data_IF_767978863175
#
_entry.id   IF_767978863175
#
_cell.length_a   1.000
_cell.length_b   1.000
_cell.length_c   1.000
_cell.angle_alpha   90.00
_cell.angle_beta   90.00
_cell.angle_gamma   90.00
#
_symmetry.space_group_name_H-M   'P 1'
#
loop_
_entity.id
_entity.type
_entity.pdbx_description
1 polymer ?
#
# COMPACT_ATOMS: atom_id res chain seq x y z
N UNK A 1 2.21 -49.87 -29.37
CA UNK A 1 2.40 -49.82 -30.96
C UNK A 1 1.05 -49.12 -31.20
N UNK A 2 1.55 -47.76 -31.68
CA UNK A 2 0.61 -47.11 -32.71
C UNK A 2 0.12 -45.85 -31.42
N UNK A 3 -0.65 -44.74 -31.96
CA UNK A 3 0.10 -43.82 -32.57
C UNK A 3 -0.52 -42.22 -31.64
N UNK A 4 0.09 -41.28 -30.90
CA UNK A 4 0.80 -40.56 -31.75
C UNK A 4 -0.03 -39.82 -32.45
N UNK A 5 -0.11 -38.44 -32.46
CA UNK A 5 -0.32 -36.83 -33.15
C UNK A 5 -2.01 -36.52 -33.11
N UNK A 6 -1.76 -35.81 -32.47
CA UNK A 6 -2.55 -34.04 -32.15
C UNK A 6 -1.91 -33.33 -31.42
N UNK A 7 -0.56 -32.88 -31.51
CA UNK A 7 -0.31 -31.33 -32.31
C UNK A 7 -1.22 -30.18 -32.04
N UNK A 8 -0.55 -29.03 -31.12
CA UNK A 8 0.41 -28.39 -31.13
C UNK A 8 -0.13 -27.58 -32.51
N UNK A 9 -0.71 -26.61 -32.50
CA UNK A 9 0.32 -25.05 -33.15
C UNK A 9 -1.19 -23.61 -33.30
N UNK A 10 -0.59 -22.76 -32.79
CA UNK A 10 -0.83 -21.57 -32.73
C UNK A 10 -2.38 -20.56 -32.64
N UNK A 11 -2.48 -19.74 -31.82
CA UNK A 11 -2.14 -18.33 -32.00
C UNK A 11 -1.39 -17.71 -30.71
N UNK A 12 -0.69 -17.66 -30.47
CA UNK A 12 0.77 -16.01 -30.92
C UNK A 12 -0.17 -15.06 -30.63
N UNK A 13 -0.04 -14.25 -29.10
CA UNK A 13 -0.54 -13.16 -28.90
C UNK A 13 1.09 -12.64 -28.24
N UNK A 14 2.06 -12.57 -29.26
CA UNK A 14 3.21 -11.84 -29.25
C UNK A 14 2.95 -10.43 -29.33
N UNK A 15 3.19 -9.44 -27.98
CA UNK A 15 3.94 -8.02 -28.15
C UNK A 15 2.48 -6.87 -28.77
N UNK A 16 2.65 -6.26 -27.70
CA UNK A 16 3.19 -5.22 -27.35
C UNK A 16 3.90 -4.66 -25.93
N UNK A 17 5.00 -5.02 -25.36
CA UNK A 17 6.29 -3.79 -25.94
C UNK A 17 5.86 -2.36 -25.42
N UNK A 18 5.12 -2.25 -24.17
CA UNK A 18 5.65 -1.09 -23.47
C UNK A 18 7.07 -1.38 -22.55
N UNK A 19 8.22 -1.37 -22.98
CA UNK A 19 9.18 -1.38 -22.42
C UNK A 19 9.00 0.02 -21.53
N UNK A 20 9.26 -0.37 -20.28
CA UNK A 20 9.67 0.00 -18.89
C UNK A 20 11.28 0.05 -19.10
N UNK A 21 12.17 0.78 -19.73
CA UNK A 21 13.43 0.49 -19.30
C UNK A 21 13.63 0.74 -17.70
N UNK A 22 13.17 0.19 -17.07
CA UNK A 22 13.94 0.51 -15.36
C UNK A 22 15.19 -0.10 -15.02
N UNK A 23 15.94 -0.31 -15.87
CA UNK A 23 17.31 -0.11 -16.02
C UNK A 23 17.69 0.91 -14.28
N UNK A 24 16.72 0.42 -13.10
CA UNK A 24 17.34 0.75 -11.89
C UNK A 24 18.74 0.43 -11.34
N UNK A 25 19.99 1.48 -12.31
CA UNK A 25 20.84 1.11 -11.58
C UNK A 25 20.70 1.47 -10.08
N UNK A 26 21.41 -0.08 -9.62
CA UNK A 26 21.42 0.42 -8.13
C UNK A 26 22.74 0.84 -8.04
N UNK A 27 22.49 1.91 -8.38
CA UNK A 27 24.47 2.66 -7.52
C UNK A 27 24.24 2.51 -6.31
N UNK A 28 25.18 1.73 -6.18
CA UNK A 28 25.70 1.39 -4.89
C UNK A 28 25.77 2.56 -4.00
N UNK A 29 25.26 2.71 -2.78
CA UNK A 29 25.95 3.26 -1.68
C UNK A 29 27.53 4.00 -1.47
N UNK A 30 28.14 5.27 -2.34
CA UNK A 30 29.46 5.43 -2.01
C UNK A 30 29.76 5.20 -0.63
N UNK A 31 30.93 4.69 -0.56
CA UNK A 31 31.62 4.32 0.65
C UNK A 31 32.49 5.60 0.42
N UNK A 32 32.46 6.04 -0.51
CA UNK A 32 33.70 7.60 0.13
C UNK A 32 32.57 9.25 0.49
N UNK A 33 31.57 8.77 0.72
CA UNK A 33 30.56 9.94 1.03
C UNK A 33 29.97 8.98 1.99
N UNK A 34 30.02 9.54 3.57
CA UNK A 34 29.11 9.69 4.33
C UNK A 34 27.44 10.50 4.63
N UNK A 35 26.52 9.96 4.46
CA UNK A 35 25.71 11.06 4.30
C UNK A 35 24.51 10.96 5.57
N UNK A 36 24.43 11.87 6.63
CA UNK A 36 22.84 11.96 7.19
C UNK A 36 21.96 12.79 7.16
N UNK A 37 20.76 12.13 6.99
CA UNK A 37 19.41 13.20 6.22
C UNK A 37 18.46 13.49 7.31
N UNK A 38 18.00 14.58 7.53
CA UNK A 38 17.09 14.75 8.27
C UNK A 38 15.92 15.87 7.60
N UNK A 39 14.48 15.56 8.06
CA UNK A 39 13.46 16.73 7.49
C UNK A 39 12.56 17.20 9.06
N UNK A 40 12.47 18.12 8.77
CA UNK A 40 11.71 19.32 9.86
C UNK A 40 10.56 19.74 9.15
N UNK A 41 9.66 19.75 9.42
CA UNK A 41 8.56 20.27 9.26
C UNK A 41 8.21 21.64 10.31
N UNK A 42 7.69 23.01 9.56
CA UNK A 42 7.22 23.90 10.93
C UNK A 42 5.71 24.05 11.34
N UNK A 43 4.95 22.84 11.21
CA UNK A 43 3.87 22.73 11.65
C UNK A 43 4.22 21.15 12.33
N UNK A 44 3.00 21.21 13.27
CA UNK A 44 2.94 19.94 13.81
C UNK A 44 1.72 18.79 13.32
N UNK A 45 0.92 19.52 12.45
CA UNK A 45 0.27 18.86 11.23
C UNK A 45 0.63 17.84 10.67
N UNK A 46 1.78 18.75 10.04
CA UNK A 46 2.65 18.00 8.72
C UNK A 46 3.54 17.13 9.39
N UNK A 47 4.37 17.12 10.52
CA UNK A 47 5.11 16.67 11.82
C UNK A 47 3.98 15.39 11.65
N UNK A 48 2.73 15.14 11.96
CA UNK A 48 2.18 14.34 12.94
C UNK A 48 1.72 13.68 11.64
N UNK A 49 1.50 13.97 10.33
CA UNK A 49 1.52 13.42 9.30
C UNK A 49 2.55 12.62 8.39
N UNK A 50 3.83 13.02 8.44
CA UNK A 50 5.26 12.65 8.26
C UNK A 50 5.09 10.97 9.17
N UNK A 51 5.05 11.27 10.80
CA UNK A 51 5.27 10.33 11.39
C UNK A 51 4.30 9.16 11.31
N UNK A 52 3.47 9.58 10.87
CA UNK A 52 2.09 8.46 10.59
C UNK A 52 2.37 7.97 9.04
N UNK A 53 2.62 8.84 8.13
CA UNK A 53 2.12 8.08 6.78
C UNK A 53 4.13 8.10 6.13
N UNK A 54 4.61 8.17 6.56
CA UNK A 54 6.08 8.78 6.11
C UNK A 54 6.19 9.78 4.51
N UNK A 55 5.17 10.47 4.21
CA UNK A 55 4.89 11.23 3.18
C UNK A 55 4.91 12.78 3.57
N UNK A 56 4.72 13.59 2.28
CA UNK A 56 4.84 14.98 3.07
C UNK A 56 3.26 15.23 2.90
N UNK A 57 2.79 16.11 3.74
CA UNK A 57 1.47 16.89 3.61
C UNK A 57 1.45 18.21 2.99
N UNK A 58 -0.03 17.72 1.67
CA UNK A 58 0.14 18.75 0.96
C UNK A 58 0.08 20.09 1.74
N UNK A 59 0.95 21.01 0.46
CA UNK A 59 0.89 22.31 1.04
C UNK A 59 1.68 22.82 2.48
N UNK A 60 2.68 21.90 2.93
CA UNK A 60 3.03 21.64 3.94
C UNK A 60 4.70 22.54 3.97
N UNK A 61 5.31 23.50 4.54
CA UNK A 61 6.21 24.04 4.59
C UNK A 61 7.15 22.85 5.24
N UNK A 62 8.29 22.51 4.92
CA UNK A 62 9.39 21.30 4.87
C UNK A 62 10.79 22.38 5.33
N UNK A 63 11.75 21.60 5.96
CA UNK A 63 13.35 21.68 5.60
C UNK A 63 14.08 20.50 5.44
N UNK A 64 14.87 20.08 3.93
CA UNK A 64 15.58 19.04 4.35
C UNK A 64 16.66 19.47 4.78
N UNK A 65 17.59 18.54 5.53
CA UNK A 65 19.09 18.77 5.58
C UNK A 65 19.87 17.39 5.37
N UNK A 66 20.43 17.25 4.51
CA UNK A 66 21.76 16.41 4.88
C UNK A 66 23.04 16.81 4.65
N UNK A 67 23.67 16.22 5.85
CA UNK A 67 24.92 16.41 6.33
C UNK A 67 25.74 15.45 5.46
N UNK A 68 26.66 15.64 4.84
CA UNK A 68 27.96 15.00 4.04
C UNK A 68 29.18 15.15 4.62
N UNK A 69 29.62 13.65 4.92
CA UNK A 69 31.22 14.00 5.37
C UNK A 69 32.10 12.90 4.68
N UNK A 70 33.31 13.79 3.86
CA UNK A 70 34.06 12.62 3.46
C UNK A 70 34.83 11.43 4.45
N UNK A 71 35.00 10.26 3.69
CA UNK A 71 35.56 9.33 4.27
C UNK A 71 36.84 9.14 4.24
N UNK A 72 37.41 8.62 4.37
CA UNK A 72 39.48 8.55 4.22
C UNK A 72 39.70 7.96 2.86
N UNK A 73 38.74 7.36 2.45
CA UNK A 73 38.81 6.84 0.90
C UNK A 73 38.61 7.97 0.01
N UNK A 74 37.63 9.05 0.23
CA UNK A 74 36.82 9.73 -0.55
C UNK A 74 38.47 11.02 -1.17
N UNK A 75 39.46 11.33 0.12
CA UNK A 75 40.36 11.97 0.21
C UNK A 75 41.58 11.61 -0.99
N UNK A 76 41.20 10.50 -1.34
CA UNK A 76 42.44 9.85 -2.26
C UNK A 76 41.72 10.26 -4.14
N UNK A 77 40.72 10.62 -4.43
CA UNK A 77 39.73 10.86 -5.37
C UNK A 77 40.24 12.38 -6.33
N UNK A 78 40.87 12.86 -5.19
CA UNK A 78 40.41 14.84 -5.45
C UNK A 78 39.72 15.38 -6.34
N UNK A 79 39.76 16.16 -7.15
CA UNK A 79 38.58 17.22 -7.26
C UNK A 79 37.69 16.25 -7.96
N UNK A 80 35.80 16.61 -7.25
CA UNK A 80 35.27 15.40 -7.71
C UNK A 80 33.90 16.60 -7.98
N UNK A 81 32.59 16.48 -8.92
CA UNK A 81 31.49 17.21 -8.47
C UNK A 81 30.25 16.78 -7.78
N UNK A 82 29.60 17.32 -6.80
CA UNK A 82 28.45 16.97 -6.26
C UNK A 82 27.32 17.60 -7.34
N UNK A 83 26.29 16.36 -7.82
CA UNK A 83 25.02 16.60 -8.15
C UNK A 83 24.01 16.61 -7.49
N UNK A 84 23.32 17.46 -7.43
CA UNK A 84 21.85 18.11 -6.25
C UNK A 84 20.80 17.71 -7.04
N UNK A 85 20.28 16.82 -7.24
CA UNK A 85 18.61 17.13 -8.01
C UNK A 85 17.29 16.69 -6.55
N UNK A 86 16.64 18.06 -7.09
CA UNK A 86 15.30 17.76 -6.45
C UNK A 86 13.92 17.83 -7.35
N UNK A 87 12.70 17.14 -6.92
CA UNK A 87 12.08 17.73 -7.36
C UNK A 87 11.92 19.51 -7.35
N UNK A 88 11.87 20.20 -6.17
CA UNK A 88 11.75 21.30 -6.09
C UNK A 88 12.93 22.00 -6.59
N UNK A 89 14.12 21.78 -6.85
CA UNK A 89 15.04 22.16 -7.97
C UNK A 89 15.01 22.57 -9.09
N UNK A 90 13.85 21.53 -9.40
CA UNK A 90 13.37 21.29 -10.98
C UNK A 90 12.69 22.91 -11.12
N UNK A 91 11.94 23.39 -9.77
CA UNK A 91 11.24 24.37 -9.91
C UNK A 91 11.39 25.61 -9.52
N UNK A 92 12.65 25.73 -9.23
CA UNK A 92 13.90 26.97 -8.95
C UNK A 92 13.54 27.23 -7.61
N UNK A 93 13.59 26.19 -6.89
CA UNK A 93 14.05 25.94 -4.95
C UNK A 93 15.19 25.87 -5.38
N UNK A 94 16.28 26.98 -5.18
CA UNK A 94 17.60 26.72 -4.50
C UNK A 94 18.49 26.32 -3.14
N UNK A 95 18.94 25.48 -3.51
CA UNK A 95 19.01 24.65 -1.90
C UNK A 95 19.98 25.70 -1.18
N UNK A 96 19.79 26.04 -0.02
CA UNK A 96 21.24 26.30 0.98
C UNK A 96 22.41 25.54 1.02
N UNK A 97 24.16 26.08 0.71
CA UNK A 97 24.59 24.94 0.89
C UNK A 97 25.65 25.63 1.44
N UNK A 98 26.11 24.77 2.46
CA UNK A 98 27.29 25.07 3.63
C UNK A 98 28.17 24.34 3.51
N UNK A 99 29.68 24.53 2.90
CA UNK A 99 30.62 24.08 3.10
C UNK A 99 31.48 24.39 4.58
N UNK A 100 32.16 23.50 5.50
CA UNK A 100 32.81 23.61 7.14
C UNK A 100 31.77 24.88 7.47
N UNK A 101 30.79 24.69 7.47
CA UNK A 101 29.95 26.07 7.74
C UNK A 101 29.82 27.53 7.40
N UNK A 102 30.41 27.74 6.42
CA UNK A 102 30.31 28.56 5.23
C UNK A 102 29.71 28.91 4.05
N UNK A 103 28.67 29.78 4.05
CA UNK A 103 27.81 29.70 2.97
C UNK A 103 28.59 30.07 1.76
N UNK A 104 27.81 28.57 1.01
CA UNK A 104 28.45 29.03 -0.58
C UNK A 104 27.22 28.87 -1.54
N UNK A 105 27.54 29.70 -2.62
CA UNK A 105 26.66 30.15 -4.03
C UNK A 105 26.33 28.69 -4.56
N UNK A 106 25.35 28.17 -4.35
CA UNK A 106 24.37 26.87 -5.22
C UNK A 106 24.56 26.87 -6.42
N UNK A 107 25.27 25.64 -6.77
CA UNK A 107 25.58 25.44 -8.91
C UNK A 107 25.40 24.06 -8.32
N UNK A 108 25.37 24.00 -9.75
CA UNK A 108 24.53 22.67 -10.02
C UNK A 108 25.86 22.09 -11.56
N UNK A 109 26.57 21.18 -11.56
CA UNK A 109 27.21 20.61 -10.57
C UNK A 109 27.89 21.46 -9.53
N UNK A 110 28.34 21.13 -8.29
CA UNK A 110 29.19 21.87 -7.43
C UNK A 110 30.62 21.03 -7.12
N UNK A 111 31.05 22.00 -7.63
CA UNK A 111 32.85 21.25 -7.52
C UNK A 111 33.18 21.20 -5.99
N UNK A 112 33.16 20.16 -5.80
CA UNK A 112 34.09 19.47 -4.22
C UNK A 112 35.79 19.40 -4.55
N UNK A 113 36.40 19.34 -3.10
CA UNK A 113 37.46 18.65 -2.91
C UNK A 113 37.27 18.15 -1.91
N UNK A 114 37.39 16.82 -1.62
CA UNK A 114 36.88 15.85 -0.54
C UNK A 114 38.52 15.78 0.83
N UNK A 115 39.56 16.35 -0.16
CA UNK A 115 40.37 16.50 0.60
C UNK A 115 40.77 17.24 1.78
N UNK A 116 39.83 18.83 1.42
CA UNK A 116 40.35 20.08 2.17
C UNK A 116 39.06 20.29 2.94
N UNK A 117 37.91 19.54 2.85
CA UNK A 117 36.74 19.80 3.83
C UNK A 117 36.29 18.69 4.76
N UNK A 118 35.76 19.18 5.90
CA UNK A 118 34.91 17.99 6.39
C UNK A 118 34.17 17.54 6.71
N UNK A 119 32.98 18.88 6.28
CA UNK A 119 31.69 18.69 6.14
C UNK A 119 31.00 19.41 5.05
N UNK A 120 30.04 18.81 4.49
CA UNK A 120 29.26 19.58 3.65
C UNK A 120 27.72 19.62 4.15
N UNK A 121 26.90 20.71 4.18
CA UNK A 121 25.71 20.40 4.82
C UNK A 121 25.07 21.39 3.37
N UNK A 122 23.59 20.57 3.13
CA UNK A 122 22.65 21.19 2.08
C UNK A 122 21.49 21.44 2.72
N UNK A 123 21.07 22.33 3.10
CA UNK A 123 19.48 22.98 3.32
C UNK A 123 18.76 23.05 2.23
N UNK A 124 17.70 22.58 2.08
CA UNK A 124 16.32 22.76 1.18
C UNK A 124 15.21 23.04 1.77
N UNK A 125 14.98 24.30 1.56
CA UNK A 125 13.13 24.73 2.26
C UNK A 125 11.98 24.87 1.36
N UNK A 126 11.45 24.11 1.15
CA UNK A 126 10.63 23.85 0.40
C UNK A 126 8.55 24.04 0.91
N UNK A 127 7.86 24.67 0.17
CA UNK A 127 6.38 23.88 0.35
C UNK A 127 5.99 22.74 -0.45
N UNK A 128 5.37 21.97 0.05
CA UNK A 128 5.15 21.09 -0.69
C UNK A 128 3.91 20.37 -1.46
N UNK A 129 4.03 20.36 -2.48
CA UNK A 129 3.21 20.20 -3.59
C UNK A 129 1.35 20.40 -3.14
N UNK A 130 1.25 21.46 -3.30
CA UNK A 130 -0.21 22.23 -3.21
C UNK A 130 -1.40 21.42 -3.94
N UNK A 131 -2.72 21.40 -3.72
CA UNK A 131 -3.79 20.89 -4.17
C UNK A 131 -3.33 19.37 -5.28
N UNK A 132 -2.96 18.14 -4.79
CA UNK A 132 -2.44 16.97 -5.15
C UNK A 132 -3.98 16.19 -5.03
N UNK A 133 -4.30 15.09 -5.70
CA UNK A 133 -5.09 14.70 -6.19
C UNK A 133 -5.28 13.36 -5.80
N UNK A 134 -4.17 13.04 -5.89
CA UNK A 134 -3.85 11.41 -5.55
C UNK A 134 -2.12 11.54 -5.14
N UNK A 135 -1.71 10.56 -4.69
CA UNK A 135 -0.18 10.08 -4.02
C UNK A 135 0.77 10.56 -5.14
N UNK A 136 1.39 11.25 -4.89
CA UNK A 136 2.43 12.00 -5.96
C UNK A 136 4.02 11.70 -5.91
N UNK A 137 4.33 10.61 -6.59
CA UNK A 137 5.71 10.15 -5.84
C UNK A 137 6.65 11.70 -6.43
N UNK A 138 7.97 12.07 -5.88
CA UNK A 138 8.58 12.98 -5.77
C UNK A 138 10.12 12.72 -5.45
N UNK A 139 10.75 13.05 -5.67
CA UNK A 139 12.40 13.03 -5.53
C UNK A 139 12.43 14.16 -4.90
N UNK A 140 12.54 13.31 -3.34
CA UNK A 140 12.58 15.28 -2.45
C UNK A 140 14.24 15.16 -2.45
N UNK A 141 15.24 14.19 -2.39
CA UNK A 141 17.05 14.78 -3.02
C UNK A 141 17.10 13.55 -3.56
N UNK A 142 18.09 13.95 -4.35
CA UNK A 142 19.05 12.93 -4.83
C UNK A 142 20.48 13.82 -4.71
N UNK A 143 21.35 13.14 -4.43
CA UNK A 143 22.98 13.47 -4.45
C UNK A 143 23.62 12.46 -4.96
N UNK A 144 24.64 12.73 -5.87
CA UNK A 144 25.64 11.64 -6.75
C UNK A 144 26.50 12.69 -6.91
N UNK A 145 27.95 11.64 -6.53
CA UNK A 145 29.48 12.62 -6.78
C UNK A 145 29.46 11.54 -7.94
N UNK A 146 30.28 12.44 -8.66
CA UNK A 146 30.84 12.32 -10.19
C UNK A 146 32.38 12.37 -9.80
N UNK A 147 32.97 11.35 -10.32
CA UNK A 147 34.51 11.24 -10.04
C UNK A 147 35.10 11.18 -12.17
N UNK A 148 36.28 11.67 -11.81
CA UNK A 148 36.84 10.94 -13.28
C UNK A 148 36.41 9.78 -13.78
N UNK A 149 36.55 8.80 -13.17
CA UNK A 149 36.77 7.42 -13.48
C UNK A 149 35.00 7.06 -13.09
N UNK A 150 33.85 7.19 -12.64
CA UNK A 150 32.87 6.90 -12.08
C UNK A 150 31.45 8.11 -11.52
N UNK A 151 30.55 7.68 -11.28
CA UNK A 151 29.30 8.26 -10.56
C UNK A 151 28.96 7.52 -9.67
N UNK A 152 28.72 7.74 -8.07
CA UNK A 152 28.21 6.75 -7.27
C UNK A 152 27.32 7.72 -6.72
N UNK A 153 26.59 7.30 -6.02
CA UNK A 153 25.07 7.33 -5.22
C UNK A 153 25.38 7.81 -3.87
N UNK A 154 25.38 9.09 -3.49
CA UNK A 154 25.55 9.14 -2.15
C UNK A 154 24.49 9.34 -1.22
N UNK A 155 22.98 9.73 -1.65
CA UNK A 155 22.02 9.94 -0.86
C UNK A 155 20.88 9.90 -1.91
N UNK A 156 19.61 9.06 -1.96
CA UNK A 156 18.55 9.15 -2.90
C UNK A 156 17.27 8.78 -2.02
N UNK A 157 16.44 9.84 -1.92
CA UNK A 157 15.28 9.64 -0.95
C UNK A 157 14.24 10.38 -1.69
N UNK A 158 13.36 9.27 -2.27
CA UNK A 158 11.82 9.61 -2.48
C UNK A 158 11.15 9.51 -1.49
N UNK A 159 9.74 10.01 -1.98
CA UNK A 159 8.41 10.41 -0.82
C UNK A 159 7.60 10.41 -2.01
N UNK A 160 6.28 10.42 -1.38
CA UNK A 160 4.99 10.53 -1.96
C UNK A 160 4.46 12.52 -1.48
N UNK A 161 3.73 13.23 -1.61
CA UNK A 161 3.25 14.23 -1.46
C UNK A 161 1.35 13.29 -1.80
N UNK A 162 0.87 13.86 0.14
CA UNK A 162 -0.36 13.55 -0.19
C UNK A 162 -0.73 14.15 0.63
N UNK A 163 -2.33 13.82 1.07
CA UNK A 163 -3.08 14.60 2.48
C UNK A 163 -4.44 13.73 3.23
N UNK A 164 -4.51 14.15 4.02
CA UNK A 164 -5.44 13.37 5.37
C UNK A 164 -6.70 12.75 4.38
N UNK A 165 -7.34 13.38 3.17
CA UNK A 165 -8.62 12.96 2.46
C UNK A 165 -8.07 11.63 1.77
N UNK A 166 -7.14 11.64 1.00
CA UNK A 166 -6.12 10.76 0.12
C UNK A 166 -6.39 9.41 0.62
N UNK A 167 -5.09 9.73 2.31
CA UNK A 167 -5.04 8.87 2.73
C UNK A 167 -6.36 8.27 3.34
N UNK A 168 -7.03 8.63 4.18
CA UNK A 168 -8.28 8.14 4.28
C UNK A 168 -9.20 7.20 3.36
N UNK A 169 -9.36 7.98 2.61
CA UNK A 169 -9.97 7.05 1.15
C UNK A 169 -9.24 5.61 1.11
N UNK A 170 -7.82 5.84 1.24
CA UNK A 170 -7.04 4.97 0.75
C UNK A 170 -7.32 3.62 1.72
N UNK A 171 -7.22 4.10 3.14
CA UNK A 171 -7.50 3.06 4.17
C UNK A 171 -8.76 2.65 4.46
N UNK A 172 -9.60 3.47 3.85
CA UNK A 172 -11.55 2.70 3.88
C UNK A 172 -11.32 1.47 2.66
N UNK A 173 -10.79 1.80 1.24
CA UNK A 173 -10.95 1.27 0.79
C UNK A 173 -9.98 -0.47 1.09
N UNK A 174 -9.04 -0.68 1.42
CA UNK A 174 -8.05 -1.77 2.03
C UNK A 174 -9.00 -2.15 2.92
N UNK A 175 -9.43 -1.47 4.12
CA UNK A 175 -10.42 -2.24 4.59
C UNK A 175 -11.88 -2.74 4.07
N UNK A 176 -12.27 -2.09 3.19
CA UNK A 176 -13.06 -2.89 2.34
C UNK A 176 -12.91 -3.89 1.73
N UNK A 177 -11.69 -3.79 0.97
CA UNK A 177 -10.92 -4.88 0.14
C UNK A 177 -10.87 -6.12 1.61
N UNK A 178 -10.24 -6.17 2.56
CA UNK A 178 -10.04 -7.54 3.58
C UNK A 178 -11.92 -7.81 3.78
N UNK A 179 -12.78 -6.92 4.09
CA UNK A 179 -13.74 -7.10 4.52
C UNK A 179 -14.65 -7.55 3.33
N UNK A 180 -14.84 -7.67 2.11
CA UNK A 180 -15.03 -8.68 1.02
C UNK A 180 -14.42 -9.85 1.01
N UNK A 181 -13.05 -10.25 0.92
CA UNK A 181 -12.40 -11.15 1.20
C UNK A 181 -12.43 -12.07 2.26
N UNK A 182 -13.36 -11.46 3.20
CA UNK A 182 -13.91 -12.32 4.59
C UNK A 182 -15.53 -12.93 4.27
N UNK A 183 -15.91 -11.84 3.37
CA UNK A 183 -17.29 -12.19 3.29
C UNK A 183 -17.59 -13.20 1.88
N UNK A 184 -17.12 -13.67 1.12
CA UNK A 184 -16.33 -14.52 -0.03
C UNK A 184 -16.67 -15.28 0.55
N UNK A 185 -15.23 -15.97 1.59
CA UNK A 185 -15.11 -17.47 2.41
C UNK A 185 -16.42 -17.75 2.83
N UNK A 186 -17.51 -16.60 3.26
CA UNK A 186 -18.54 -17.31 3.98
C UNK A 186 -20.13 -17.55 3.50
N UNK A 187 -19.72 -16.52 2.10
CA UNK A 187 -21.50 -15.99 1.82
C UNK A 187 -22.03 -17.17 0.99
N UNK A 188 -21.52 -18.36 0.53
CA UNK A 188 -21.71 -19.01 -0.77
C UNK A 188 -23.49 -19.88 -0.51
N UNK A 189 -24.21 -19.68 -1.36
CA UNK A 189 -25.64 -20.31 -1.16
C UNK A 189 -26.06 -19.37 -0.40
N UNK A 190 -26.56 -18.62 0.19
CA UNK A 190 -26.76 -17.67 0.51
C UNK A 190 -27.03 -15.70 0.11
N UNK A 191 -28.55 -15.77 -0.73
CA UNK A 191 -28.68 -14.65 -1.45
C UNK A 191 -28.75 -13.87 -1.17
N UNK A 192 -29.28 -13.47 -0.18
CA UNK A 192 -29.06 -11.95 0.07
C UNK A 192 -27.66 -11.35 0.55
N UNK A 193 -27.36 -12.33 1.60
CA UNK A 193 -25.69 -11.95 1.81
C UNK A 193 -24.66 -11.52 0.46
N UNK A 194 -24.95 -12.29 -0.45
CA UNK A 194 -24.64 -12.34 -1.51
C UNK A 194 -24.58 -11.49 -2.77
N UNK A 195 -26.11 -10.68 -2.25
CA UNK A 195 -26.43 -9.17 -3.24
C UNK A 195 -25.70 -8.34 -2.54
N UNK A 196 -25.52 -8.30 -0.95
CA UNK A 196 -24.53 -7.43 -0.55
C UNK A 196 -23.48 -7.28 -0.74
N UNK A 197 -22.47 -8.58 -1.08
CA UNK A 197 -21.39 -8.71 -1.19
C UNK A 197 -21.10 -8.28 -3.03
N UNK A 198 -22.08 -8.09 -3.70
CA UNK A 198 -21.75 -8.03 -5.10
C UNK A 198 -21.86 -6.64 -4.86
N UNK A 199 -23.06 -5.67 -3.93
CA UNK A 199 -22.95 -4.24 -4.09
C UNK A 199 -21.51 -3.51 -3.30
N UNK A 200 -21.04 -4.24 -2.47
CA UNK A 200 -19.66 -3.87 -1.57
C UNK A 200 -18.38 -4.33 -2.71
N UNK A 201 -18.69 -4.90 -3.78
CA UNK A 201 -17.82 -4.82 -4.98
C UNK A 201 -17.91 -3.99 -5.58
N UNK A 202 -18.97 -3.45 -6.07
CA UNK A 202 -19.40 -2.83 -7.24
C UNK A 202 -18.98 -1.37 -6.52
N UNK A 203 -19.12 -1.19 -5.35
CA UNK A 203 -19.00 -0.04 -4.31
C UNK A 203 -17.31 0.31 -4.51
N UNK A 204 -16.64 -0.71 -4.47
CA UNK A 204 -15.19 -0.37 -4.05
C UNK A 204 -14.69 -0.39 -5.37
N UNK A 205 -14.86 -0.98 -6.68
CA UNK A 205 -14.48 -0.45 -7.84
C UNK A 205 -14.55 0.89 -8.22
N UNK A 206 -15.86 0.95 -7.97
CA UNK A 206 -16.66 2.97 -7.82
C UNK A 206 -15.49 3.95 -7.37
N UNK A 207 -14.94 3.50 -5.86
CA UNK A 207 -14.03 4.22 -5.11
C UNK A 207 -12.93 4.60 -5.69
N UNK A 208 -12.35 3.49 -5.93
CA UNK A 208 -10.72 2.97 -6.89
C UNK A 208 -11.09 3.90 -8.25
N UNK A 209 -11.99 3.77 -9.02
CA UNK A 209 -11.98 4.92 -10.15
C UNK A 209 -12.13 6.27 -9.99
N UNK A 210 -12.78 6.66 -8.83
CA UNK A 210 -12.83 7.82 -8.20
C UNK A 210 -11.45 8.46 -7.89
N UNK A 211 -10.63 7.60 -7.17
CA UNK A 211 -9.47 7.49 -6.67
C UNK A 211 -8.82 8.03 -7.75
N UNK A 212 -8.52 7.28 -8.99
CA UNK A 212 -8.26 7.71 -9.82
C UNK A 212 -8.10 8.62 -10.90
N UNK A 213 -9.11 9.37 -10.79
CA UNK A 213 -10.15 10.63 -11.33
C UNK A 213 -9.37 11.62 -10.45
N UNK A 214 -8.58 11.41 -9.30
CA UNK A 214 -8.39 12.35 -8.50
C UNK A 214 -9.69 13.20 -7.81
N UNK A 215 -10.33 12.14 -7.14
CA UNK A 215 -11.54 12.93 -6.39
C UNK A 215 -11.69 11.95 -4.86
N UNK A 216 -10.89 12.06 -4.38
CA UNK A 216 -10.49 11.58 -3.01
C UNK A 216 -12.08 11.24 -2.18
N UNK A 217 -12.49 12.33 -2.17
CA UNK A 217 -13.43 13.03 -1.24
C UNK A 217 -14.47 11.71 -1.33
N UNK A 218 -14.95 11.54 -2.67
CA UNK A 218 -15.73 10.74 -3.41
C UNK A 218 -15.50 9.32 -3.13
N UNK A 219 -14.39 9.24 -3.41
CA UNK A 219 -13.69 7.46 -3.30
C UNK A 219 -13.75 7.49 -1.83
N UNK A 220 -13.70 8.16 -0.56
CA UNK A 220 -13.71 7.94 0.43
C UNK A 220 -15.30 7.52 0.87
N UNK A 221 -16.12 8.06 0.58
CA UNK A 221 -17.54 8.00 0.37
C UNK A 221 -18.23 6.18 -0.31
N UNK A 222 -17.62 6.68 -1.75
CA UNK A 222 -17.76 5.25 -1.62
C UNK A 222 -17.16 3.69 -1.21
N UNK A 223 -16.02 4.08 -0.70
CA UNK A 223 -15.30 3.17 0.51
C UNK A 223 -15.81 3.15 1.30
N UNK A 224 -16.39 3.62 2.01
CA UNK A 224 -17.26 3.37 3.17
C UNK A 224 -18.51 2.60 2.83
N UNK A 225 -19.20 2.90 2.10
CA UNK A 225 -20.30 2.65 1.53
C UNK A 225 -19.87 1.57 1.49
N UNK A 226 -19.00 0.44 0.98
CA UNK A 226 -18.45 -0.78 0.36
C UNK A 226 -17.94 -1.83 1.62
N UNK A 227 -17.59 -0.81 2.50
CA UNK A 227 -16.63 -1.48 3.92
C UNK A 227 -18.36 -1.73 4.70
N UNK A 228 -19.41 -0.71 4.71
CA UNK A 228 -20.92 -1.51 5.11
C UNK A 228 -21.37 -2.58 4.29
N UNK A 229 -21.28 -2.23 3.38
CA UNK A 229 -22.16 -3.51 2.69
C UNK A 229 -21.45 -4.66 2.89
N UNK A 230 -19.71 -4.48 3.06
CA UNK A 230 -19.51 -6.13 3.09
C UNK A 230 -19.42 -6.55 4.24
N UNK A 231 -20.13 -5.78 5.58
CA UNK A 231 -19.74 -5.90 6.89
C UNK A 231 -20.98 -6.71 7.20
N UNK A 232 -22.08 -5.82 6.63
CA UNK A 232 -23.95 -6.72 6.47
C UNK A 232 -23.53 -8.21 5.80
N UNK A 233 -23.09 -8.15 4.64
CA UNK A 233 -22.46 -9.14 4.07
C UNK A 233 -22.20 -10.72 4.95
N UNK A 234 -21.07 -9.76 5.50
CA UNK A 234 -20.44 -11.00 6.34
C UNK A 234 -21.59 -11.20 8.08
N UNK A 235 -22.09 -10.19 8.62
CA UNK A 235 -23.68 -10.75 9.51
C UNK A 235 -24.35 -11.20 9.13
N UNK A 236 -25.02 -11.62 7.70
CA UNK A 236 -26.20 -12.01 6.93
C UNK A 236 -25.20 -13.66 7.48
N UNK A 237 -24.35 -13.47 6.42
CA UNK A 237 -23.63 -14.82 6.20
C UNK A 237 -23.76 -16.40 7.69
N UNK A 238 -23.16 -14.95 8.34
CA UNK A 238 -22.92 -15.77 9.89
C UNK A 238 -23.91 -15.75 10.85
N UNK A 239 -25.42 -15.18 10.55
CA UNK A 239 -26.62 -15.47 10.88
C UNK A 239 -27.24 -16.35 10.36
N UNK A 240 -27.36 -16.41 8.95
CA UNK A 240 -27.74 -17.25 8.62
C UNK A 240 -26.97 -18.75 8.35
N UNK A 241 -25.74 -19.24 8.81
CA UNK A 241 -25.06 -20.20 9.15
C UNK A 241 -25.46 -20.43 11.22
N UNK A 242 -25.63 -19.70 11.83
CA UNK A 242 -26.22 -19.88 12.86
C UNK A 242 -27.48 -20.35 13.48
N UNK A 243 -28.64 -20.09 12.33
CA UNK A 243 -30.21 -19.97 12.14
C UNK A 243 -29.70 -22.09 11.28
N UNK A 244 -28.77 -22.26 10.52
CA UNK A 244 -28.72 -23.36 10.01
C UNK A 244 -28.57 -24.58 11.34
N UNK A 245 -27.58 -24.03 11.59
CA UNK A 245 -27.06 -25.08 12.77
C UNK A 245 -28.28 -24.89 13.94
N UNK A 246 -28.82 -24.54 14.04
CA UNK A 246 -30.30 -24.17 15.19
C UNK A 246 -31.25 -25.22 14.74
N UNK A 247 -31.49 -25.46 13.40
CA UNK A 247 -32.55 -26.03 12.27
C UNK A 247 -32.02 -27.43 12.14
N UNK A 248 -30.54 -27.47 12.28
CA UNK A 248 -30.10 -28.90 12.10
C UNK A 248 -30.42 -29.64 13.68
N UNK A 249 -30.61 -28.77 14.60
CA UNK A 249 -30.80 -29.49 16.30
C UNK A 249 -31.73 -29.64 16.42
N UNK A 250 -33.02 -29.07 15.99
CA UNK A 250 -34.48 -28.95 15.88
C UNK A 250 -34.61 -30.38 15.16
N UNK A 251 -34.28 -30.72 13.99
CA UNK A 251 -34.56 -31.62 13.16
C UNK A 251 -34.11 -32.90 13.15
N UNK A 252 -32.70 -33.09 14.38
CA UNK A 252 -32.24 -34.24 14.74
C UNK A 252 -33.38 -34.84 16.20
N UNK A 253 -33.72 -33.19 16.74
CA UNK A 253 -34.63 -33.62 17.85
C UNK A 253 -36.02 -34.17 17.47
N UNK A 254 -36.41 -33.96 15.96
CA UNK A 254 -37.87 -34.10 15.78
C UNK A 254 -37.79 -35.49 15.20
N UNK A 255 -36.60 -36.03 14.66
CA UNK A 255 -36.50 -37.67 14.45
C UNK A 255 -36.20 -38.63 15.21
N UNK A 256 -35.44 -38.02 17.01
CA UNK A 256 -35.35 -38.64 17.96
C UNK A 256 -36.54 -38.50 18.67
N UNK A 257 -37.87 -38.02 18.28
CA UNK A 257 -39.12 -38.49 19.14
C UNK A 257 -39.93 -38.67 18.14
N UNK A 258 -39.81 -38.83 16.48
CA UNK A 258 -40.55 -39.86 16.29
C UNK A 258 -40.39 -41.50 16.70
N UNK A 259 -38.63 -41.51 16.38
CA UNK A 259 -38.51 -42.88 17.05
C UNK A 259 -38.81 -43.38 18.05
N UNK A 260 -38.59 -42.70 19.11
CA UNK A 260 -39.56 -43.17 20.51
C UNK A 260 -40.62 -43.08 20.61
N UNK A 261 -41.19 -42.51 19.96
CA UNK A 261 -42.86 -42.52 19.63
C UNK A 261 -43.09 -43.86 18.78
N UNK A 262 -42.38 -44.29 17.65
CA UNK A 262 -42.44 -45.47 17.42
C UNK A 262 -42.00 -46.80 17.99
N UNK A 263 -41.00 -46.66 18.88
CA UNK A 263 -40.64 -47.63 19.94
C UNK A 263 -41.80 -48.00 21.19
N UNK A 264 -42.59 -46.62 21.66
CA UNK A 264 -43.35 -46.65 22.21
C UNK A 264 -44.37 -47.77 21.80
N UNK A 265 -45.10 -47.15 20.30
CA UNK A 265 -46.15 -47.89 19.68
C UNK A 265 -45.91 -49.67 19.45
N UNK A 266 -44.54 -50.07 19.28
CA UNK A 266 -44.23 -51.03 19.04
C UNK A 266 -43.85 -51.48 20.30
N UNK A 267 -43.42 -51.29 21.74
CA UNK A 267 -43.73 -51.64 22.49
C UNK A 267 -44.91 -52.04 22.96
N UNK A 268 -46.16 -51.18 23.40
CA UNK A 268 -47.57 -51.13 23.36
C UNK A 268 -48.05 -52.72 23.04
N UNK A 269 -47.60 -52.64 21.45
CA UNK A 269 -48.25 -53.97 20.26
C UNK A 269 -47.61 -54.99 20.97
N UNK A 270 -46.48 -54.84 21.30
CA UNK A 270 -45.66 -56.84 21.82
C UNK A 270 -46.80 -56.65 23.61
N UNK A 271 -46.55 -55.69 24.24
CA UNK A 271 -47.65 -55.86 25.23
C UNK A 271 -49.14 -56.95 25.28
N UNK A 272 -49.43 -55.95 24.18
CA UNK A 272 -50.96 -56.66 24.04
C UNK A 272 -51.03 -57.55 23.37
N UNK A 273 -49.68 -58.19 22.93
CA UNK A 273 -49.61 -59.92 21.93
C UNK A 273 -49.46 -60.73 23.21
N UNK A 274 -48.85 -60.31 24.74
CA UNK A 274 -48.31 -61.01 25.67
C UNK A 274 -49.83 -60.92 26.65
N UNK A 275 -50.38 -60.43 26.77
CA UNK A 275 -52.08 -60.35 27.36
C UNK A 275 -52.59 -61.46 27.05
N UNK A 276 -52.47 -62.18 25.99
CA UNK A 276 -53.09 -62.76 25.10
C UNK A 276 -52.90 -64.24 25.84
N UNK A 277 -51.93 -64.50 26.10
CA UNK A 277 -51.48 -66.09 26.55
C UNK A 277 -50.78 -66.13 28.08
N UNK A 278 -52.59 -65.48 28.97
CA UNK A 278 -52.77 -65.54 30.46
C UNK A 278 -54.27 -65.60 30.64
#
# INVERSE_FOLDING_TARGET
MRALAIAVVLIVVLIVAASVPLAVSTAEKSVFMNSNFSIYFRKSDAQNFWDTYGMLLNGSEFTVEVLITPTNYSKELGNTELHIESYFIDKGVEPAILIDGRNVEYRNPLPINPENINEIKILLTAEAVNNVKMRMPITLIKITQRTSEDEYMIENRETNVSSWLIEEAIEYMEKAKQKIKEAEKIVSGLVNAERELENARSQLSHAENLYMQGKPEKALEEAKSALENAKIAVESARSSRSMGDVMRYVLAAVVLLIVAVAAFVWFRKRQRERGKLG
#
